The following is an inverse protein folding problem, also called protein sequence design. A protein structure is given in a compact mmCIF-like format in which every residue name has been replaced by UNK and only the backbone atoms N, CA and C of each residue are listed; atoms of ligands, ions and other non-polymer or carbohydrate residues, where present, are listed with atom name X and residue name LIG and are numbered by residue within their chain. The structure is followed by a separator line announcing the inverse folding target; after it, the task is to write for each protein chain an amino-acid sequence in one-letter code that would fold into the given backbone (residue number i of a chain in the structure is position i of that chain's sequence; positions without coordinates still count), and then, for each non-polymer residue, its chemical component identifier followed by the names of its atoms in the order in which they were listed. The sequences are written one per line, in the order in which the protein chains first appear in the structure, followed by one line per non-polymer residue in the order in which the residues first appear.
data_IF_140484306877
#
_entry.id   IF_140484306877
#
_cell.length_a   1.000
_cell.length_b   1.000
_cell.length_c   1.000
_cell.angle_alpha   90.00
_cell.angle_beta   90.00
_cell.angle_gamma   90.00
#
_symmetry.space_group_name_H-M   'P 1'
#
loop_
_entity.id
_entity.type
_entity.pdbx_description
1 polymer ?
#
# COMPACT_ATOMS: atom_id res chain seq x y z
N UNK A 1 -14.11 22.75 7.56
CA UNK A 1 -15.11 22.40 5.75
C UNK A 1 -15.01 21.37 5.19
N UNK A 2 -15.58 20.41 4.92
CA UNK A 2 -15.80 19.02 4.39
C UNK A 2 -14.97 19.03 3.18
N UNK A 3 -13.91 18.68 2.91
CA UNK A 3 -13.64 18.57 1.36
C UNK A 3 -13.90 16.86 0.94
N UNK A 4 -14.85 16.99 0.65
CA UNK A 4 -15.43 15.36 -0.29
C UNK A 4 -14.49 15.13 -1.23
N UNK A 5 -13.37 15.82 -1.69
CA UNK A 5 -12.58 15.70 -2.89
C UNK A 5 -11.34 15.12 -2.29
N UNK A 6 -10.79 15.81 -1.07
CA UNK A 6 -9.55 15.05 -0.22
C UNK A 6 -10.42 14.00 0.56
N UNK A 7 -11.63 13.80 0.85
CA UNK A 7 -11.73 12.45 1.70
C UNK A 7 -11.77 11.66 0.76
N UNK A 8 -12.39 11.55 -0.29
CA UNK A 8 -12.18 10.69 -0.83
C UNK A 8 -10.92 10.23 -1.67
N UNK A 9 -10.51 11.41 -2.26
CA UNK A 9 -8.75 10.72 -2.48
C UNK A 9 -7.65 9.79 -1.25
N UNK A 10 -7.94 10.40 0.07
CA UNK A 10 -7.53 9.64 1.15
C UNK A 10 -8.32 8.34 1.21
N UNK A 11 -9.63 8.26 0.82
CA UNK A 11 -10.38 6.35 1.05
C UNK A 11 -9.36 5.62 0.02
N UNK A 12 -9.39 6.14 -1.37
CA UNK A 12 -8.27 5.82 -1.80
C UNK A 12 -7.45 5.14 -2.06
N UNK A 13 -6.35 6.08 -1.39
CA UNK A 13 -5.23 6.09 -0.97
C UNK A 13 -4.56 5.01 0.27
N UNK A 14 -6.14 4.74 1.35
CA UNK A 14 -6.39 4.03 1.99
C UNK A 14 -6.33 2.71 2.18
N UNK A 15 -6.99 3.01 0.94
CA UNK A 15 -7.74 1.35 0.29
C UNK A 15 -6.18 0.74 -0.91
N UNK A 16 -5.52 1.63 -0.89
CA UNK A 16 -4.25 1.30 -2.06
C UNK A 16 -4.50 1.56 -3.23
N UNK A 17 -6.06 1.96 -3.62
CA UNK A 17 -6.24 2.03 -4.85
C UNK A 17 -6.19 3.18 -5.86
N UNK A 18 -6.10 3.15 -7.46
CA UNK A 18 -6.13 4.42 -7.65
C UNK A 18 -6.64 4.85 -8.01
N UNK A 19 -6.97 5.99 -8.90
CA UNK A 19 -8.69 6.88 -9.82
C UNK A 19 -8.87 5.30 -10.66
N UNK A 20 -8.04 5.02 -11.79
CA UNK A 20 -8.34 4.13 -12.61
C UNK A 20 -8.86 2.73 -12.11
N UNK A 21 -8.78 2.31 -10.62
CA UNK A 21 -9.84 1.28 -9.86
C UNK A 21 -11.47 1.71 -10.26
N UNK A 22 -10.90 3.03 -9.59
CA UNK A 22 -12.95 3.38 -8.99
C UNK A 22 -13.46 3.46 -10.24
N UNK A 23 -12.58 3.99 -11.46
CA UNK A 23 -13.12 4.05 -12.93
C UNK A 23 -13.85 3.02 -13.20
N UNK A 24 -12.56 1.51 -13.59
CA UNK A 24 -13.56 0.69 -13.80
C UNK A 24 -14.27 0.07 -12.62
N UNK A 25 -14.75 0.30 -11.84
CA UNK A 25 -15.23 -0.28 -10.49
C UNK A 25 -16.89 0.22 -10.74
N UNK A 26 -17.03 1.84 -11.86
CA UNK A 26 -18.10 2.44 -12.17
C UNK A 26 -18.66 2.06 -13.57
N UNK A 27 -17.40 1.56 -14.14
CA UNK A 27 -17.89 1.60 -15.65
C UNK A 27 -17.78 2.87 -16.53
N UNK A 28 -16.82 3.77 -15.70
CA UNK A 28 -17.14 5.27 -16.57
C UNK A 28 -15.32 5.18 -16.92
N UNK A 29 -15.16 6.75 -17.32
CA UNK A 29 -13.99 7.31 -18.10
C UNK A 29 -13.17 7.49 -16.60
N UNK A 30 -11.85 7.23 -16.40
CA UNK A 30 -10.71 7.74 -15.24
C UNK A 30 -10.47 9.18 -15.10
N UNK A 31 -10.78 9.59 -16.66
CA UNK A 31 -10.90 11.26 -17.16
C UNK A 31 -11.81 12.00 -16.04
N UNK A 32 -13.23 11.32 -15.47
CA UNK A 32 -14.28 11.83 -15.48
C UNK A 32 -14.25 11.98 -13.31
N UNK A 33 -13.36 10.65 -12.98
CA UNK A 33 -12.74 10.43 -11.63
C UNK A 33 -11.82 11.43 -11.33
N UNK A 34 -11.02 11.64 -11.74
CA UNK A 34 -9.60 12.72 -12.20
C UNK A 34 -9.94 14.04 -12.07
N UNK A 35 -10.98 14.33 -12.70
CA UNK A 35 -11.56 15.63 -12.38
C UNK A 35 -12.48 15.70 -11.03
N UNK A 36 -13.41 14.86 -10.54
CA UNK A 36 -14.08 14.39 -9.33
C UNK A 36 -12.79 14.63 -8.34
N UNK A 37 -11.76 14.38 -8.64
CA UNK A 37 -10.27 14.29 -6.82
C UNK A 37 -9.34 15.59 -7.43
N UNK A 38 -9.33 16.71 -8.34
CA UNK A 38 -9.48 17.53 -8.89
C UNK A 38 -9.39 18.92 -7.48
N UNK A 39 -8.90 19.59 -6.93
CA UNK A 39 -9.57 20.56 -5.72
C UNK A 39 -10.27 21.88 -6.92
N UNK A 40 -9.30 22.04 -7.77
CA UNK A 40 -9.24 23.09 -8.91
C UNK A 40 -10.48 23.42 -9.51
N UNK A 41 -11.20 21.91 -10.14
CA UNK A 41 -12.60 21.85 -10.91
C UNK A 41 -13.90 21.89 -9.92
N UNK A 42 -14.98 22.75 -10.71
CA UNK A 42 -15.97 22.94 -9.97
C UNK A 42 -16.96 21.60 -10.23
N UNK A 43 -16.59 20.42 -10.13
CA UNK A 43 -17.02 18.60 -10.10
C UNK A 43 -16.83 17.64 -9.08
N UNK A 44 -17.98 17.57 -8.25
CA UNK A 44 -18.47 16.75 -7.39
C UNK A 44 -18.57 15.13 -7.50
N UNK A 45 -18.07 14.27 -6.91
CA UNK A 45 -18.20 13.02 -6.73
C UNK A 45 -19.38 12.75 -6.73
N UNK A 46 -20.13 11.07 -7.63
CA UNK A 46 -21.28 11.21 -7.25
C UNK A 46 -21.46 10.73 -6.10
N UNK A 47 -22.35 10.06 -4.98
CA UNK A 47 -23.27 8.77 -4.69
C UNK A 47 -22.39 7.72 -4.76
N UNK A 48 -22.68 6.88 -5.76
CA UNK A 48 -21.92 5.38 -6.66
C UNK A 48 -20.71 5.59 -6.06
N UNK A 49 -19.46 6.56 -6.26
CA UNK A 49 -18.00 6.51 -5.74
C UNK A 49 -17.95 6.18 -4.37
N UNK A 50 -19.15 6.36 -3.73
CA UNK A 50 -18.46 6.27 -2.29
C UNK A 50 -19.38 5.29 -1.63
N UNK A 51 -20.58 4.76 -2.25
CA UNK A 51 -21.07 3.14 -2.16
C UNK A 51 -19.92 2.23 -2.18
N UNK A 52 -19.10 2.65 -4.14
CA UNK A 52 -18.09 1.43 -4.27
C UNK A 52 -16.98 1.46 -3.40
N UNK A 53 -16.82 2.64 -3.01
CA UNK A 53 -15.36 2.24 -1.88
C UNK A 53 -16.22 1.59 -0.49
N UNK A 54 -17.08 1.97 -0.06
CA UNK A 54 -17.28 0.92 0.85
C UNK A 54 -17.62 0.14 0.81
N UNK A 55 -17.86 -0.79 -0.46
CA UNK A 55 -18.01 -1.92 -0.98
C UNK A 55 -16.10 -2.86 -0.92
N UNK A 56 -15.48 -1.87 -1.57
CA UNK A 56 -14.16 -2.47 -1.34
C UNK A 56 -14.01 -2.43 0.39
N UNK A 57 -14.37 -1.17 1.41
CA UNK A 57 -14.22 -1.58 2.59
C UNK A 57 -14.70 -3.06 3.00
N UNK A 58 -15.41 -3.43 2.81
CA UNK A 58 -16.15 -4.72 3.47
C UNK A 58 -15.05 -6.23 2.76
N UNK A 59 -14.91 -6.09 1.30
CA UNK A 59 -14.10 -7.34 0.63
C UNK A 59 -12.54 -6.71 1.15
N UNK A 60 -12.59 -5.83 1.58
CA UNK A 60 -10.93 -5.72 2.28
C UNK A 60 -10.76 -6.73 3.73
N UNK A 61 -12.29 -6.55 4.46
CA UNK A 61 -12.16 -7.74 5.96
C UNK A 61 -12.47 -8.97 4.83
N UNK A 62 -12.67 -9.03 4.58
CA UNK A 62 -12.93 -11.01 3.77
C UNK A 62 -11.80 -11.55 3.20
N UNK A 63 -10.85 -9.94 2.44
CA UNK A 63 -9.37 -10.77 1.21
C UNK A 63 -8.61 -10.72 2.76
N UNK A 64 -8.60 -9.70 3.77
CA UNK A 64 -7.73 -10.00 5.27
C UNK A 64 -7.25 -11.28 6.23
N UNK A 65 -9.14 -11.69 6.15
CA UNK A 65 -9.19 -13.06 6.12
C UNK A 65 -8.98 -14.62 5.73
N UNK A 66 -8.94 -14.26 4.29
CA UNK A 66 -8.30 -15.37 3.81
C UNK A 66 -6.89 -15.24 3.26
N UNK A 67 -6.40 -14.23 3.18
CA UNK A 67 -4.90 -14.35 3.62
C UNK A 67 -4.21 -14.82 5.03
N UNK A 68 -4.97 -14.62 5.71
CA UNK A 68 -4.74 -15.05 7.22
C UNK A 68 -4.36 -16.97 7.36
N UNK A 69 -5.57 -17.29 6.63
CA UNK A 69 -6.24 -18.54 6.53
C UNK A 69 -5.07 -19.26 5.24
N UNK A 70 -4.79 -18.62 4.05
CA UNK A 70 -3.74 -19.34 3.70
C UNK A 70 -2.78 -19.11 4.20
N UNK A 71 -2.12 -18.22 4.99
CA UNK A 71 -0.50 -18.27 5.78
C UNK A 71 -0.61 -19.26 6.68
N UNK A 72 -1.85 -19.52 7.40
CA UNK A 72 -2.05 -21.06 8.36
C UNK A 72 -1.98 -22.06 7.47
N UNK A 73 -2.59 -22.39 6.06
CA UNK A 73 -2.23 -23.63 5.74
C UNK A 73 -0.33 -23.27 5.16
N UNK A 74 -0.04 -22.44 4.90
CA UNK A 74 0.99 -22.64 4.56
C UNK A 74 1.85 -22.99 5.25
N UNK A 75 2.16 -22.52 6.82
CA UNK A 75 2.49 -22.97 7.74
C UNK A 75 2.38 -24.37 8.08
N UNK A 76 1.39 -25.30 8.06
CA UNK A 76 1.02 -26.63 8.06
C UNK A 76 1.55 -27.35 7.00
N UNK A 77 1.92 -26.49 5.80
CA UNK A 77 2.85 -27.42 4.59
C UNK A 77 4.13 -27.10 4.41
N UNK A 78 4.81 -25.65 4.80
CA UNK A 78 6.06 -25.28 4.76
C UNK A 78 6.76 -25.18 6.04
N UNK A 79 6.32 -25.33 6.96
CA UNK A 79 6.67 -25.04 8.53
C UNK A 79 7.01 -23.40 8.53
N UNK A 80 6.26 -22.58 7.65
CA UNK A 80 6.30 -21.14 7.47
C UNK A 80 5.31 -20.16 7.11
N UNK A 81 4.97 -18.90 7.64
CA UNK A 81 3.83 -18.44 7.43
C UNK A 81 4.25 -17.53 5.95
N UNK A 82 3.38 -17.83 5.60
CA UNK A 82 3.83 -16.98 3.91
C UNK A 82 2.35 -16.41 3.40
N UNK A 83 2.91 -14.84 3.08
CA UNK A 83 1.95 -13.87 3.06
C UNK A 83 2.39 -13.56 1.37
N UNK A 84 1.22 -13.44 0.25
CA UNK A 84 1.55 -13.62 -1.09
C UNK A 84 1.36 -12.11 -1.11
N UNK A 85 2.40 -11.76 -2.12
CA UNK A 85 2.73 -10.31 -2.93
C UNK A 85 1.72 -10.30 -4.56
N UNK A 86 1.30 -9.78 -4.62
CA UNK A 86 0.84 -9.81 -6.07
C UNK A 86 1.40 -9.04 -6.83
N UNK A 87 1.85 -8.94 -8.16
CA UNK A 87 2.12 -7.56 -9.22
C UNK A 87 0.94 -7.77 -9.82
N UNK A 88 0.79 -6.41 -10.66
CA UNK A 88 -0.29 -6.05 -11.74
C UNK A 88 -0.27 -7.15 -12.77
N UNK A 89 0.31 -7.62 -13.30
CA UNK A 89 0.55 -9.73 -14.26
C UNK A 89 -0.03 -10.52 -13.27
N UNK A 90 -0.07 -10.83 -11.96
CA UNK A 90 -0.37 -11.89 -11.39
C UNK A 90 -2.08 -11.65 -11.11
N UNK A 91 -2.71 -10.73 -10.80
CA UNK A 91 -3.96 -10.93 -10.58
C UNK A 91 -5.32 -11.22 -11.86
N UNK A 92 -5.86 -11.35 -11.39
CA UNK A 92 -7.51 -10.86 -12.35
C UNK A 92 -7.84 -9.87 -12.24
N UNK A 93 -7.80 -9.61 -14.10
CA UNK A 93 -8.01 -8.70 -14.63
C UNK A 93 -9.47 -7.94 -14.26
N UNK A 94 -10.20 -8.50 -13.36
CA UNK A 94 -11.18 -7.14 -12.68
C UNK A 94 -11.17 -6.64 -11.27
N UNK A 95 -9.71 -7.06 -10.52
CA UNK A 95 -9.20 -6.90 -9.73
C UNK A 95 -8.14 -6.17 -9.27
N UNK A 96 -8.39 -4.92 -8.52
CA UNK A 96 -7.55 -3.97 -8.21
C UNK A 96 -6.24 -4.34 -7.42
N UNK A 97 -4.80 -4.59 -7.75
CA UNK A 97 -3.76 -4.86 -6.99
C UNK A 97 -3.06 -4.35 -5.98
N UNK A 98 -4.24 -3.28 -5.62
CA UNK A 98 -3.85 -2.82 -4.53
C UNK A 98 -4.68 -2.87 -3.13
N UNK A 99 -5.34 -3.40 -3.20
CA UNK A 99 -6.70 -4.27 -2.63
C UNK A 99 -5.90 -5.59 -1.56
N UNK A 100 -5.33 -5.90 -3.16
CA UNK A 100 -5.20 -8.01 -2.16
C UNK A 100 -3.64 -7.49 -1.54
N UNK A 101 -2.55 -6.85 -2.01
CA UNK A 101 -1.48 -6.20 -1.14
C UNK A 101 -1.87 -5.90 0.23
N UNK A 102 -2.96 -4.63 0.04
CA UNK A 102 -3.06 -4.69 1.51
C UNK A 102 -3.98 -5.23 2.43
N UNK A 103 -4.63 -5.62 1.85
CA UNK A 103 -4.78 -7.32 2.49
C UNK A 103 -4.20 -8.35 3.22
N UNK A 104 -3.19 -8.70 2.52
CA UNK A 104 -2.13 -9.27 2.50
C UNK A 104 -1.20 -8.62 3.55
N UNK A 105 -0.27 -7.41 3.27
CA UNK A 105 0.24 -6.32 4.46
C UNK A 105 -0.85 -6.43 5.89
N UNK A 106 -2.48 -6.20 5.68
CA UNK A 106 -2.87 -6.50 7.42
C UNK A 106 -3.01 -7.71 7.63
N UNK A 107 -2.98 -8.70 7.18
CA UNK A 107 -2.50 -9.63 7.17
C UNK A 107 -1.48 -10.30 8.18
N UNK A 108 -0.14 -9.97 7.58
CA UNK A 108 0.58 -9.67 8.07
C UNK A 108 1.33 -9.33 9.29
N UNK A 109 0.47 -7.83 9.50
CA UNK A 109 0.67 -6.64 10.75
C UNK A 109 -0.11 -7.61 11.97
N UNK A 110 -1.23 -8.25 11.72
CA UNK A 110 -2.22 -9.08 12.54
C UNK A 110 -1.10 -10.19 13.20
N UNK A 111 -0.19 -10.92 11.94
CA UNK A 111 0.28 -12.22 12.39
C UNK A 111 1.71 -11.54 13.53
N UNK A 112 2.23 -10.49 12.88
CA UNK A 112 3.18 -9.82 13.65
C UNK A 112 2.98 -9.42 15.44
N UNK A 113 1.70 -8.92 15.53
CA UNK A 113 1.21 -8.15 16.72
C UNK A 113 0.52 -9.15 17.53
N UNK A 114 1.23 -10.75 17.17
CA UNK A 114 0.98 -11.90 17.81
C UNK A 114 2.15 -12.43 18.09
N UNK A 115 3.46 -12.19 17.55
CA UNK A 115 4.82 -12.80 17.65
C UNK A 115 4.55 -13.40 16.65
N UNK A 116 3.89 -13.58 15.38
CA UNK A 116 4.34 -15.03 14.28
C UNK A 116 5.14 -13.74 13.33
N UNK A 117 6.20 -14.17 12.94
CA UNK A 117 6.93 -14.09 11.56
C UNK A 117 6.32 -14.50 10.15
N UNK A 118 6.01 -13.86 9.56
CA UNK A 118 5.99 -14.36 8.02
C UNK A 118 6.97 -13.87 7.22
N UNK A 119 6.88 -14.70 6.05
CA UNK A 119 7.58 -14.15 4.87
C UNK A 119 6.64 -13.75 4.06
N UNK A 120 7.85 -12.52 2.96
CA UNK A 120 6.30 -12.68 1.49
C UNK A 120 7.04 -13.14 0.54
N UNK A 121 6.22 -13.86 -0.34
CA UNK A 121 6.66 -14.76 -1.61
C UNK A 121 5.30 -13.94 -2.53
N UNK A 122 6.39 -14.04 -4.01
CA UNK A 122 5.49 -13.39 -5.04
C UNK A 122 3.99 -14.58 -5.25
N UNK A 123 3.08 -14.24 -5.81
CA UNK A 123 1.83 -14.99 -6.18
C UNK A 123 2.54 -15.91 -7.41
N UNK A 124 3.14 -15.58 -8.37
CA UNK A 124 3.32 -15.74 -9.08
C UNK A 124 4.60 -17.46 -8.63
N UNK A 125 5.24 -17.84 -7.64
CA UNK A 125 5.79 -18.13 -7.24
C UNK A 125 5.07 -19.50 -5.98
N UNK A 126 4.63 -20.92 -7.31
CA UNK A 126 4.21 -22.19 -6.68
C UNK A 126 4.77 -22.37 -5.53
N UNK A 127 4.11 -24.07 -4.92
CA UNK A 127 5.05 -24.34 -4.20
C UNK A 127 6.11 -25.15 -4.00
N UNK A 128 6.33 -25.48 -5.79
CA UNK A 128 8.05 -26.21 -5.80
C UNK A 128 9.02 -25.25 -5.71
N UNK A 129 8.59 -23.81 -5.86
CA UNK A 129 9.53 -23.00 -5.60
C UNK A 129 9.54 -22.50 -4.52
N UNK A 130 8.86 -22.89 -3.87
CA UNK A 130 8.84 -22.12 -1.90
C UNK A 130 9.27 -23.42 -1.20
N UNK A 131 9.22 -24.60 -1.56
CA UNK A 131 10.18 -25.59 -0.94
C UNK A 131 11.46 -25.56 -0.95
N UNK A 132 11.99 -25.32 -2.38
CA UNK A 132 13.52 -25.38 -3.02
C UNK A 132 14.33 -24.01 -2.41
N UNK A 133 13.70 -23.18 -1.95
CA UNK A 133 13.75 -21.87 -1.55
C UNK A 133 13.79 -21.83 0.34
N UNK A 134 13.43 -22.82 0.98
CA UNK A 134 13.10 -22.99 2.35
C UNK A 134 14.12 -22.45 3.15
N UNK A 135 15.28 -22.97 2.73
CA UNK A 135 16.77 -22.74 3.83
C UNK A 135 17.03 -21.19 3.65
N UNK A 136 16.97 -20.35 2.82
CA UNK A 136 17.09 -19.18 2.55
C UNK A 136 16.48 -18.42 3.89
N UNK A 137 17.29 -17.99 4.79
CA UNK A 137 16.81 -17.20 5.97
C UNK A 137 17.25 -15.73 5.70
N UNK A 138 16.53 -14.38 6.13
CA UNK A 138 15.09 -14.88 7.11
C UNK A 138 13.72 -14.44 6.02
N UNK A 139 14.18 -14.28 4.84
CA UNK A 139 13.43 -14.01 3.83
C UNK A 139 13.08 -14.99 2.32
N UNK A 140 12.64 -15.90 2.24
CA UNK A 140 12.53 -17.02 1.20
C UNK A 140 12.55 -16.09 -0.40
N UNK A 141 12.00 -14.80 -0.06
CA UNK A 141 11.85 -14.30 -1.72
C UNK A 141 11.71 -12.74 -1.00
N UNK A 142 13.16 -12.26 -1.08
CA UNK A 142 13.74 -11.39 -0.83
C UNK A 142 13.21 -10.00 -1.66
N UNK A 143 13.03 -10.06 -3.08
CA UNK A 143 12.78 -9.68 -3.91
C UNK A 143 11.02 -9.45 -3.10
N UNK A 144 10.07 -10.49 -3.55
CA UNK A 144 9.24 -9.72 -3.07
C UNK A 144 8.88 -8.89 -1.79
N UNK A 145 9.43 -9.72 -0.72
CA UNK A 145 9.69 -8.52 1.01
C UNK A 145 10.02 -7.10 0.27
N UNK A 146 10.99 -7.15 -0.20
CA UNK A 146 11.28 -5.30 -0.82
C UNK A 146 10.63 -4.68 -1.62
N UNK A 147 9.75 -5.62 -2.54
CA UNK A 147 8.42 -5.04 -3.07
C UNK A 147 7.33 -4.47 -2.04
N UNK A 148 7.06 -5.37 -1.33
CA UNK A 148 6.01 -5.34 -0.18
C UNK A 148 6.27 -4.40 0.79
N UNK A 149 7.56 -3.99 1.24
CA UNK A 149 8.25 -3.29 1.64
C UNK A 149 8.09 -1.63 1.05
N UNK A 150 8.75 -1.28 0.06
CA UNK A 150 8.37 0.09 -1.03
C UNK A 150 6.98 0.13 -0.65
N UNK A 151 6.36 -0.53 -1.23
CA UNK A 151 4.39 -0.48 -2.09
C UNK A 151 3.89 0.09 -0.46
N UNK A 152 4.41 -0.88 0.79
CA UNK A 152 3.34 -0.24 2.00
C UNK A 152 4.28 1.20 2.74
N UNK A 153 5.51 1.22 2.25
CA UNK A 153 6.17 2.64 2.76
C UNK A 153 5.40 3.97 1.69
N UNK A 154 4.98 3.31 0.19
CA UNK A 154 4.18 4.51 -0.62
C UNK A 154 5.22 5.21 -1.31
N UNK A 155 6.75 4.62 -1.22
CA UNK A 155 8.18 4.87 -1.46
C UNK A 155 8.10 4.04 -3.20
N UNK A 156 8.11 5.26 -4.62
CA UNK A 156 8.84 4.95 -5.52
C UNK A 156 9.50 4.61 -5.91
N UNK A 157 9.68 3.68 -7.27
CA UNK A 157 10.78 3.24 -7.54
C UNK A 157 11.81 4.54 -7.73
N UNK A 158 11.58 5.86 -8.43
CA UNK A 158 12.18 6.57 -8.59
C UNK A 158 12.82 7.37 -7.62
N UNK A 159 12.35 7.69 -6.31
CA UNK A 159 12.83 7.75 -5.10
C UNK A 159 14.18 7.07 -4.79
N UNK A 160 13.84 6.09 -4.42
CA UNK A 160 14.95 4.64 -4.13
C UNK A 160 15.91 4.91 -5.17
N UNK A 161 16.07 5.13 -6.55
CA UNK A 161 16.93 4.98 -7.13
C UNK A 161 17.49 6.59 -7.34
N UNK A 162 16.73 7.27 -7.02
CA UNK A 162 17.42 9.08 -6.92
C UNK A 162 18.18 8.82 -5.67
N UNK A 163 18.09 8.45 -4.53
CA UNK A 163 18.47 8.78 -3.13
C UNK A 163 20.20 7.21 -2.81
N UNK A 164 19.95 6.13 -3.39
CA UNK A 164 20.92 5.50 -4.09
C UNK A 164 21.65 5.98 -5.52
N UNK A 165 21.56 6.92 -6.14
CA UNK A 165 22.85 7.31 -7.23
C UNK A 165 22.40 6.12 -8.53
N UNK A 166 21.00 5.82 -8.92
CA UNK A 166 21.50 4.42 -9.43
C UNK A 166 20.12 4.77 -10.32
N UNK A 167 20.32 3.71 -11.32
CA UNK A 167 19.08 3.96 -12.26
C UNK A 167 17.72 3.23 -12.18
N UNK A 168 16.50 3.70 -12.54
CA UNK A 168 14.86 3.36 -11.85
C UNK A 168 14.92 1.81 -12.76
N UNK A 169 15.72 1.44 -13.73
CA UNK A 169 15.86 0.37 -13.94
C UNK A 169 16.52 -0.82 -13.23
N UNK A 170 17.13 -0.42 -12.45
CA UNK A 170 17.56 -1.48 -11.41
C UNK A 170 17.18 -1.91 -10.14
N UNK A 171 16.44 -0.38 -10.28
CA UNK A 171 14.79 -0.57 -8.52
C UNK A 171 14.09 -1.42 -8.94
N UNK A 172 13.80 -1.62 -10.32
CA UNK A 172 12.70 -2.50 -11.15
C UNK A 172 13.34 -3.81 -11.56
N UNK A 173 14.47 -3.93 -11.43
CA UNK A 173 15.08 -5.78 -11.89
C UNK A 173 15.33 -5.93 -9.91
N UNK A 174 15.08 -5.29 -8.99
CA UNK A 174 15.44 -5.90 -7.48
C UNK A 174 13.99 -6.42 -7.39
N UNK A 175 12.42 -5.38 -7.82
CA UNK A 175 10.84 -6.24 -7.34
C UNK A 175 10.47 -6.75 -8.71
N UNK A 176 11.60 -7.58 -9.35
CA UNK A 176 11.46 -8.35 -10.46
C UNK A 176 11.35 -10.26 -10.19
N UNK A 177 10.23 -10.98 -10.16
CA UNK A 177 11.23 -12.01 -10.03
C UNK A 177 11.48 -13.08 -11.12
N UNK A 178 11.24 -12.38 -12.36
CA UNK A 178 12.45 -13.04 -13.35
C UNK A 178 13.57 -12.44 -13.33
N UNK A 179 13.93 -12.06 -12.66
CA UNK A 179 15.38 -11.22 -12.70
C UNK A 179 16.16 -11.87 -11.38
N UNK A 180 16.23 -13.19 -11.01
CA UNK A 180 16.49 -13.86 -9.75
C UNK A 180 17.90 -13.46 -8.96
N UNK A 181 18.53 -12.63 -10.15
CA UNK A 181 20.30 -12.93 -9.49
C UNK A 181 20.51 -11.42 -8.97
N UNK A 182 19.00 -10.73 -9.52
CA UNK A 182 19.23 -8.92 -9.12
C UNK A 182 18.86 -8.87 -7.82
N UNK A 183 19.58 -9.04 -6.85
CA UNK A 183 19.18 -8.39 -5.47
C UNK A 183 18.97 -7.10 -5.27
N UNK A 184 18.01 -6.61 -4.35
CA UNK A 184 17.98 -5.62 -3.40
C UNK A 184 19.66 -5.15 -3.08
N UNK A 185 20.09 -4.20 -2.71
CA UNK A 185 21.46 -4.08 -2.48
C UNK A 185 21.11 -3.69 -0.58
N UNK A 186 21.96 -3.74 0.49
CA UNK A 186 21.77 -3.34 1.49
C UNK A 186 21.13 -1.83 1.67
N UNK A 187 22.22 -0.76 1.00
CA UNK A 187 21.78 0.55 1.48
C UNK A 187 20.60 0.57 0.87
N UNK A 188 19.76 -0.12 0.22
CA UNK A 188 17.94 -0.15 -0.23
C UNK A 188 17.64 -0.15 0.71
N UNK A 189 17.99 -1.25 1.32
CA UNK A 189 17.08 -1.49 2.82
C UNK A 189 17.22 -0.40 3.81
N UNK A 190 18.52 -0.13 4.06
CA UNK A 190 18.86 0.96 4.65
C UNK A 190 17.72 2.02 4.72
N UNK A 191 17.72 2.20 3.41
CA UNK A 191 16.93 3.95 3.08
C UNK A 191 15.81 3.49 3.27
N UNK A 192 14.98 2.47 3.10
CA UNK A 192 13.31 1.70 3.21
C UNK A 192 13.38 1.88 5.17
N UNK A 193 14.11 1.48 5.44
CA UNK A 193 14.15 1.84 7.12
C UNK A 193 14.31 3.02 7.90
N UNK A 194 15.48 3.63 7.01
CA UNK A 194 14.87 5.14 7.48
C UNK A 194 14.01 6.24 7.00
N UNK A 195 13.21 5.70 5.81
CA UNK A 195 11.93 5.98 5.62
C UNK A 195 11.01 5.75 6.30
N UNK A 196 10.84 4.51 6.89
CA UNK A 196 9.79 4.05 8.03
C UNK A 196 9.58 4.88 9.27
N UNK A 197 10.96 5.03 9.47
CA UNK A 197 11.21 5.59 10.95
C UNK A 197 10.84 7.41 10.81
N UNK A 198 11.07 7.79 9.95
CA UNK A 198 10.66 9.55 9.43
C UNK A 198 9.29 9.23 9.32
N UNK A 199 8.64 7.77 8.88
CA UNK A 199 6.94 7.86 8.80
C UNK A 199 6.22 7.63 9.91
N UNK A 200 7.31 7.03 10.97
CA UNK A 200 6.46 6.97 12.15
C UNK A 200 6.49 7.66 12.94
N UNK A 201 7.77 8.73 13.41
CA UNK A 201 7.76 10.19 13.93
C UNK A 201 6.85 10.98 13.51
N UNK A 202 6.39 10.99 11.99
CA UNK A 202 5.53 12.02 11.44
C UNK A 202 4.31 11.66 11.76
N UNK A 203 3.80 10.14 11.99
CA UNK A 203 2.54 9.42 12.37
C UNK A 203 2.07 9.86 13.71
N UNK A 204 3.39 9.63 14.71
CA UNK A 204 3.26 10.08 15.99
C UNK A 204 3.15 11.57 16.74
N UNK A 205 3.48 12.00 15.76
CA UNK A 205 3.54 13.72 15.85
C UNK A 205 2.03 14.53 15.64
N UNK A 206 1.41 13.49 14.39
CA UNK A 206 -0.10 14.00 14.16
C UNK A 206 -1.05 13.23 14.74
N UNK A 207 -0.41 12.23 15.49
CA UNK A 207 -1.42 11.79 16.88
C UNK A 207 -1.63 12.45 17.98
N UNK A 208 -0.35 13.03 18.53
CA UNK A 208 -0.22 14.05 19.52
C UNK A 208 -0.89 15.51 19.25
N UNK A 209 -0.92 15.73 18.26
CA UNK A 209 -1.41 16.80 17.92
C UNK A 209 -2.73 17.27 17.37
N UNK A 210 -3.28 15.73 17.19
CA UNK A 210 -4.63 15.70 16.32
C UNK A 210 -5.36 16.81 15.95
N UNK A 211 -4.64 17.00 14.66
CA UNK A 211 -5.00 18.31 13.76
C UNK A 211 -6.26 17.60 13.25
N UNK A 212 -7.68 18.83 13.07
CA UNK A 212 -8.73 18.41 12.67
C UNK A 212 -9.34 19.64 11.68
N UNK A 213 -9.24 19.41 10.41
CA UNK A 213 -9.09 18.60 9.78
C UNK A 213 -7.36 17.90 9.64
N UNK A 214 -7.11 16.88 9.09
CA UNK A 214 -5.97 15.93 9.09
C UNK A 214 -5.34 16.87 7.79
N UNK A 215 -4.01 16.96 7.36
CA UNK A 215 -3.19 17.90 6.59
C UNK A 215 -3.10 16.89 5.29
N UNK A 216 -3.64 16.93 4.05
CA UNK A 216 -3.35 15.94 2.82
C UNK A 216 -2.71 17.04 1.92
N UNK A 217 -1.46 16.35 0.81
CA UNK A 217 -0.98 17.05 -0.06
C UNK A 217 -1.22 16.57 -1.60
N UNK A 218 -2.08 17.56 -1.80
CA UNK A 218 -2.92 16.46 -3.69
C UNK A 218 -1.63 16.18 -4.37
N UNK A 219 -1.90 14.98 -5.00
CA UNK A 219 -1.24 15.26 -6.31
C UNK A 219 -1.66 16.27 -7.76
N UNK A 220 -1.22 17.56 -7.34
CA UNK A 220 -1.20 18.39 -8.41
C UNK A 220 -1.08 17.99 -10.03
N UNK A 221 -1.97 18.20 -11.25
CA UNK A 221 -1.78 17.85 -12.04
C UNK A 221 -0.13 18.29 -13.28
N UNK A 222 0.55 19.30 -12.10
CA UNK A 222 1.71 19.94 -12.84
C UNK A 222 3.05 19.63 -11.71
N UNK A 223 2.83 18.92 -10.63
CA UNK A 223 4.02 18.45 -9.96
C UNK A 223 3.76 16.84 -8.94
N UNK A 224 4.48 16.30 -8.82
CA UNK A 224 4.96 15.12 -7.77
C UNK A 224 5.07 15.72 -6.70
N UNK A 225 4.84 14.85 -5.43
CA UNK A 225 4.73 15.36 -4.80
C UNK A 225 6.34 15.33 -3.83
N UNK A 226 7.31 16.06 -3.32
CA UNK A 226 8.36 15.59 -2.32
C UNK A 226 8.11 15.12 -1.67
N UNK A 227 10.07 14.34 -1.27
CA UNK A 227 9.29 13.29 0.01
C UNK A 227 8.78 13.49 1.20
N UNK A 228 9.14 14.58 1.59
CA UNK A 228 8.23 15.02 2.97
C UNK A 228 6.87 15.19 2.51
N UNK A 229 6.43 15.65 1.61
CA UNK A 229 4.78 15.53 1.63
C UNK A 229 4.02 14.19 1.21
N UNK A 230 5.11 13.65 0.57
CA UNK A 230 4.61 11.49 0.57
C UNK A 230 4.66 11.16 2.13
N UNK A 231 5.91 11.79 2.93
CA UNK A 231 5.85 11.40 4.21
C UNK A 231 4.73 12.23 4.85
N UNK A 232 4.52 13.34 4.97
CA UNK A 232 3.18 14.15 5.40
C UNK A 232 1.67 12.83 5.12
N UNK A 233 1.63 13.03 4.10
CA UNK A 233 -0.04 11.73 3.76
C UNK A 233 0.34 10.85 3.74
N UNK A 234 1.18 9.90 4.11
CA UNK A 234 1.11 8.92 4.39
C UNK A 234 0.85 8.18 6.01
N UNK A 235 1.62 9.62 6.89
CA UNK A 235 1.28 9.82 8.01
C UNK A 235 0.04 9.88 8.27
N UNK A 236 -0.73 11.31 7.72
CA UNK A 236 -1.72 11.25 7.95
C UNK A 236 -2.94 10.40 7.59
N UNK A 237 -2.53 9.39 6.91
CA UNK A 237 -3.16 7.98 6.59
C UNK A 237 -3.35 7.00 7.42
N UNK A 238 -1.65 6.89 8.08
CA UNK A 238 -2.09 5.88 9.47
C UNK A 238 -1.93 6.19 10.55
N UNK A 239 -2.33 7.84 10.89
CA UNK A 239 -2.85 8.19 12.17
C UNK A 239 -4.08 8.53 11.82
N UNK A 240 -5.05 8.50 10.60
CA UNK A 240 -6.74 8.14 10.76
C UNK A 240 -6.88 6.86 11.04
N UNK A 241 -6.10 6.07 10.91
CA UNK A 241 -6.59 4.45 10.46
C UNK A 241 -6.27 4.43 11.84
N UNK A 242 -5.25 4.82 12.53
CA UNK A 242 -5.51 4.56 13.98
C UNK A 242 -6.30 5.35 14.70
N UNK A 243 -6.89 6.65 14.89
CA UNK A 243 -7.85 7.44 15.09
C UNK A 243 -9.35 6.19 15.03
N UNK A 244 -9.55 6.40 14.38
CA UNK A 244 -10.49 5.34 13.39
C UNK A 244 -10.55 3.77 13.75
N UNK A 245 -10.33 3.76 14.67
CA UNK A 245 -9.81 2.21 15.14
C UNK A 245 -10.76 1.79 15.76
N UNK A 246 -11.63 2.65 16.83
CA UNK A 246 -13.27 2.66 17.23
C UNK A 246 -14.40 2.48 16.13
N UNK A 247 -14.55 2.42 15.22
CA UNK A 247 -15.42 2.74 14.49
C UNK A 247 -16.82 3.92 14.89
N UNK A 248 -15.83 4.98 15.60
CA UNK A 248 -16.82 5.65 16.01
C UNK A 248 -16.36 6.96 15.65
N UNK A 249 -15.20 7.38 15.13
CA UNK A 249 -14.59 9.11 14.77
C UNK A 249 -14.50 8.86 13.11
N UNK A 250 -15.03 9.80 12.86
CA UNK A 250 -14.79 10.85 11.56
C UNK A 250 -13.53 11.15 11.37
N UNK A 251 -12.06 10.62 10.66
CA UNK A 251 -11.57 12.10 10.50
C UNK A 251 -11.12 12.56 9.15
N UNK A 252 -11.97 13.81 9.12
CA UNK A 252 -11.26 14.94 7.58
C UNK A 252 -10.21 15.24 7.44
N UNK A 253 -10.15 15.03 6.24
CA UNK A 253 -8.81 15.64 5.56
C UNK A 253 -8.75 17.15 4.96
N UNK A 254 -8.06 17.89 4.37
CA UNK A 254 -8.17 18.98 4.16
C UNK A 254 -6.67 19.16 3.33
N UNK A 255 -6.70 19.75 1.91
CA UNK A 255 -5.50 20.45 0.93
C UNK A 255 -4.33 20.87 1.53
N UNK A 256 -3.59 21.13 1.68
CA UNK A 256 -2.48 21.61 2.19
C UNK A 256 -1.23 22.10 1.22
#
# INVERSE_FOLDING_TARGET
MFDLKCSMQAQLDNLWLKPEDLAGGLGIRVSSVRKWLDPELDCMPVKDAFDWISDQIEKLGDLTLQCLNDANDSYEKFGQHIVRWYRDEDLPDTEPGGLYNLASRLAADQLAAKGIECSTVYASRGGEWIEQNLDFSPDIDLKAAFAAQADALGVPTSEIAAALGITNRSVKDWKNPKRDTMLPVDEAWDFLDEYAEALDIRTAELLESMPNPMPYHPMTRLGTLTKQQRIDNRAAQAAARQIMGDGKVVVDFVYV
#
